data_IF_073214794251
#
_entry.id   IF_073214794251
#
_cell.length_a   1.000
_cell.length_b   1.000
_cell.length_c   1.000
_cell.angle_alpha   90.00
_cell.angle_beta   90.00
_cell.angle_gamma   90.00
#
_symmetry.space_group_name_H-M   'P 1'
#
loop_
_entity.id
_entity.type
_entity.pdbx_description
1 polymer ?
#
# COMPACT_ATOMS: atom_id res chain seq x y z
N UNK A 1 -0.42 24.65 -4.08
CA UNK A 1 -1.44 23.50 -3.90
C UNK A 1 -0.51 22.25 -3.14
N UNK A 2 -1.33 22.34 -1.62
CA UNK A 2 -0.63 21.48 -0.67
C UNK A 2 -0.76 19.77 -1.13
N UNK A 3 0.30 19.14 -0.96
CA UNK A 3 0.14 17.76 -1.76
C UNK A 3 -0.51 16.87 -0.28
N UNK A 4 -0.20 17.03 0.30
CA UNK A 4 -0.87 16.23 1.79
C UNK A 4 -1.38 17.31 2.79
N UNK A 5 -2.87 16.93 3.14
CA UNK A 5 -2.87 17.09 4.74
C UNK A 5 -2.25 16.82 5.69
N UNK A 6 -1.22 17.54 6.44
CA UNK A 6 -0.41 17.03 7.19
C UNK A 6 -0.85 17.30 9.10
N UNK A 7 -1.16 16.78 9.35
CA UNK A 7 -1.56 16.14 11.08
C UNK A 7 -0.88 15.76 11.85
N UNK A 8 -0.65 16.26 13.30
CA UNK A 8 0.58 15.99 13.98
C UNK A 8 -0.41 15.12 15.41
N UNK A 9 0.34 13.92 16.03
CA UNK A 9 -0.12 13.58 17.31
C UNK A 9 0.72 13.17 18.20
N UNK A 10 0.60 13.78 19.24
CA UNK A 10 1.53 13.46 20.37
C UNK A 10 1.11 12.24 21.31
N UNK A 11 1.91 11.04 21.56
CA UNK A 11 1.76 10.14 22.14
C UNK A 11 2.12 10.41 23.97
N UNK A 12 1.00 10.14 24.70
CA UNK A 12 0.69 9.69 26.41
C UNK A 12 2.37 9.46 26.25
N UNK A 13 2.80 9.49 27.26
CA UNK A 13 4.70 9.24 28.08
C UNK A 13 4.06 7.44 28.44
N UNK A 14 4.50 6.77 28.62
CA UNK A 14 4.63 5.64 29.61
C UNK A 14 4.95 5.99 30.77
N UNK A 15 4.80 4.85 31.94
CA UNK A 15 5.28 5.44 33.36
C UNK A 15 6.79 5.58 33.59
N UNK A 16 7.43 5.18 31.96
CA UNK A 16 9.21 5.14 32.75
C UNK A 16 9.83 6.59 32.19
N UNK A 17 9.20 6.95 31.41
CA UNK A 17 9.54 8.08 30.59
C UNK A 17 8.84 9.55 31.27
N UNK A 18 8.07 9.50 32.41
CA UNK A 18 7.71 10.75 32.95
C UNK A 18 8.61 11.37 33.96
N UNK A 19 9.56 10.69 33.83
CA UNK A 19 11.12 11.42 34.93
C UNK A 19 11.51 12.59 34.56
N UNK A 20 11.44 12.11 32.85
CA UNK A 20 12.56 12.86 32.23
C UNK A 20 12.06 14.08 31.61
N UNK A 21 12.73 14.94 31.79
CA UNK A 21 12.20 16.70 31.07
C UNK A 21 11.57 16.68 30.23
N UNK A 22 10.36 17.29 29.93
CA UNK A 22 9.46 17.54 28.84
C UNK A 22 9.91 18.57 27.72
N UNK A 23 10.45 18.75 26.71
CA UNK A 23 10.60 19.74 25.59
C UNK A 23 9.01 20.49 25.61
N UNK A 24 9.28 22.07 26.15
CA UNK A 24 7.85 22.34 26.10
C UNK A 24 7.52 23.03 24.70
N UNK A 25 6.01 22.68 24.40
CA UNK A 25 5.78 23.36 23.02
C UNK A 25 4.67 23.96 22.80
N UNK A 26 5.00 24.85 21.89
CA UNK A 26 3.78 25.93 21.44
C UNK A 26 3.25 26.11 20.19
N UNK A 27 1.91 26.09 19.92
CA UNK A 27 1.69 26.68 18.62
C UNK A 27 0.36 27.58 18.93
N UNK A 28 0.75 28.62 17.89
CA UNK A 28 -0.32 29.87 17.29
C UNK A 28 -1.44 29.12 16.25
N UNK A 29 -2.53 28.95 17.37
CA UNK A 29 -3.98 29.06 16.21
C UNK A 29 -4.04 29.96 15.62
N UNK A 30 -3.99 30.05 14.39
CA UNK A 30 -4.79 30.87 13.58
C UNK A 30 -5.79 30.44 12.57
N UNK A 31 -6.87 31.04 12.52
CA UNK A 31 -8.34 30.84 11.70
C UNK A 31 -7.83 30.61 9.87
N UNK A 32 -7.95 29.42 10.08
CA UNK A 32 -7.71 29.22 8.58
C UNK A 32 -6.71 29.06 7.92
N UNK A 33 -5.84 29.12 9.00
CA UNK A 33 -4.03 28.63 8.17
C UNK A 33 -3.61 27.85 9.32
N UNK A 34 -2.45 26.95 8.14
CA UNK A 34 -1.71 25.90 8.48
C UNK A 34 -1.04 26.25 10.18
N UNK A 35 -1.34 25.69 10.74
CA UNK A 35 -0.46 26.11 12.28
C UNK A 35 1.04 25.69 12.17
N UNK A 36 1.97 25.99 13.08
CA UNK A 36 2.85 26.20 13.51
C UNK A 36 3.56 25.54 14.26
N UNK A 37 4.49 24.89 14.71
CA UNK A 37 4.84 24.07 15.75
C UNK A 37 6.35 24.81 16.25
N UNK A 38 5.95 25.54 17.64
CA UNK A 38 7.53 26.02 18.11
C UNK A 38 8.11 25.33 19.41
N UNK A 39 9.00 25.13 19.70
CA UNK A 39 9.60 23.92 20.72
C UNK A 39 10.97 25.06 21.33
N UNK A 40 10.05 25.21 22.69
CA UNK A 40 10.99 26.30 23.68
C UNK A 40 12.25 25.56 24.03
N UNK A 41 13.73 25.80 24.20
CA UNK A 41 14.39 25.59 24.43
C UNK A 41 14.10 25.82 26.14
N UNK A 42 15.12 24.61 26.36
CA UNK A 42 15.50 24.50 28.04
C UNK A 42 16.61 25.05 28.36
N UNK A 43 17.55 25.95 27.45
CA UNK A 43 18.32 26.83 27.92
C UNK A 43 18.28 28.27 27.23
N UNK A 44 18.64 29.19 27.74
CA UNK A 44 18.50 30.56 27.35
C UNK A 44 19.11 31.20 26.32
N UNK A 45 20.15 30.35 25.87
CA UNK A 45 21.27 30.66 24.53
C UNK A 45 21.08 30.05 23.43
N UNK A 46 19.74 28.96 23.58
CA UNK A 46 19.59 28.27 22.21
C UNK A 46 18.31 28.97 21.77
N UNK A 47 18.62 29.56 20.49
CA UNK A 47 17.19 30.03 19.58
C UNK A 47 16.12 29.13 19.28
N UNK A 48 14.70 29.43 19.86
CA UNK A 48 13.44 28.31 19.78
C UNK A 48 13.30 27.67 18.45
N UNK A 49 13.50 26.41 17.96
CA UNK A 49 12.98 26.20 16.49
C UNK A 49 11.17 26.51 16.30
N UNK A 50 11.28 27.18 15.33
CA UNK A 50 9.59 27.11 14.79
C UNK A 50 9.99 26.21 13.01
N UNK A 51 8.87 25.67 13.22
CA UNK A 51 8.49 25.13 11.81
C UNK A 51 7.68 25.70 10.94
N UNK A 52 8.33 25.66 9.98
CA UNK A 52 6.70 26.23 9.02
C UNK A 52 5.70 26.59 9.02
N UNK A 53 4.86 26.80 8.65
CA UNK A 53 3.40 26.74 8.66
C UNK A 53 2.79 25.74 7.45
N UNK A 54 2.99 24.35 8.20
CA UNK A 54 2.28 23.26 7.99
C UNK A 54 1.80 22.62 7.93
N UNK A 55 1.09 22.48 9.22
CA UNK A 55 0.03 21.71 10.05
C UNK A 55 -1.10 22.03 9.92
N UNK A 56 -2.66 21.08 9.41
CA UNK A 56 -4.12 21.16 9.63
C UNK A 56 -4.30 20.84 11.15
N UNK A 57 -4.03 20.54 11.46
CA UNK A 57 -4.10 20.36 13.26
C UNK A 57 -3.16 19.75 13.93
N UNK A 58 -2.91 19.90 15.52
CA UNK A 58 -2.13 19.44 16.34
C UNK A 58 -3.01 18.32 17.51
N UNK A 59 -2.60 16.89 17.34
CA UNK A 59 -3.26 16.17 18.67
C UNK A 59 -2.64 16.06 19.94
N UNK A 60 -3.36 16.23 21.15
CA UNK A 60 -2.49 16.06 22.29
C UNK A 60 -2.67 15.02 22.63
N UNK A 61 -2.15 14.63 24.19
CA UNK A 61 -1.49 13.51 24.56
C UNK A 61 -2.91 12.77 25.07
N UNK A 62 -3.92 13.70 25.57
CA UNK A 62 -5.34 13.13 25.73
C UNK A 62 -6.23 13.19 24.21
N UNK A 63 -5.93 13.09 23.46
CA UNK A 63 -6.57 12.79 21.98
C UNK A 63 -6.58 11.66 22.01
N UNK A 64 -7.78 10.56 22.11
CA UNK A 64 -7.80 9.46 21.67
C UNK A 64 -7.74 9.13 20.21
N UNK A 65 -8.40 8.01 19.46
CA UNK A 65 -8.40 7.32 18.42
C UNK A 65 -9.24 8.15 17.43
N UNK A 66 -10.49 8.24 18.24
CA UNK A 66 -11.63 8.51 17.90
C UNK A 66 -11.86 9.91 17.66
N UNK A 67 -11.04 10.57 18.35
CA UNK A 67 -10.62 12.74 17.90
C UNK A 67 -10.03 12.44 16.81
N UNK A 68 -9.00 11.54 16.44
CA UNK A 68 -8.03 11.99 15.89
C UNK A 68 -8.90 11.50 14.26
N UNK A 69 -9.75 10.43 14.37
CA UNK A 69 -10.37 9.74 13.19
C UNK A 69 -11.42 11.20 12.95
N UNK A 70 -12.20 11.44 13.43
CA UNK A 70 -13.27 12.56 13.76
C UNK A 70 -12.98 13.61 12.70
N UNK A 71 -11.55 13.87 12.94
CA UNK A 71 -10.75 15.37 12.44
C UNK A 71 -9.96 15.02 11.09
N UNK A 72 -9.79 13.34 11.05
CA UNK A 72 -8.78 13.18 9.59
C UNK A 72 -9.33 12.53 8.69
N UNK A 73 -10.08 11.47 9.36
CA UNK A 73 -10.73 10.24 8.06
C UNK A 73 -12.39 10.82 7.95
N UNK A 74 -12.65 10.86 8.74
CA UNK A 74 -14.47 11.18 8.94
C UNK A 74 -15.00 12.10 8.09
N UNK A 75 -13.76 13.62 7.57
CA UNK A 75 -14.63 14.74 6.62
C UNK A 75 -14.04 13.69 5.48
N UNK A 76 -13.14 12.99 4.63
CA UNK A 76 -13.29 12.50 3.23
C UNK A 76 -13.76 11.45 3.25
N UNK A 77 -14.91 10.93 4.17
CA UNK A 77 -15.64 9.16 3.16
C UNK A 77 -16.59 9.68 2.91
N UNK A 78 -17.16 11.08 2.81
CA UNK A 78 -18.08 11.02 1.48
C UNK A 78 -17.15 10.87 0.27
N UNK A 79 -15.98 11.50 0.16
CA UNK A 79 -15.23 11.17 -1.30
C UNK A 79 -14.75 9.76 -1.70
N UNK A 80 -15.00 8.85 -0.70
CA UNK A 80 -15.05 7.05 -1.20
C UNK A 80 -16.25 6.58 -1.25
N UNK A 81 -17.35 7.19 -0.81
CA UNK A 81 -18.78 7.06 -1.55
C UNK A 81 -19.32 7.71 -2.55
N UNK A 82 -18.17 8.64 -2.77
CA UNK A 82 -18.47 9.41 -4.96
C UNK A 82 -17.26 8.28 -5.51
N UNK A 83 -16.72 7.08 -5.10
CA UNK A 83 -15.67 6.39 -5.80
C UNK A 83 -14.55 6.58 -5.62
N UNK A 84 -14.47 7.97 -5.28
CA UNK A 84 -12.67 8.41 -4.60
C UNK A 84 -11.77 7.52 -3.92
N UNK A 85 -10.59 7.81 -3.78
CA UNK A 85 -9.51 7.55 -3.04
C UNK A 85 -9.14 8.02 -2.09
N UNK A 86 -8.90 8.07 -1.01
CA UNK A 86 -8.80 8.75 0.19
C UNK A 86 -7.26 8.15 1.21
N UNK A 87 -5.89 8.11 1.10
CA UNK A 87 -4.76 7.22 1.62
C UNK A 87 -4.33 8.29 2.90
N UNK A 88 -4.03 7.71 4.16
CA UNK A 88 -3.39 7.73 5.56
C UNK A 88 -2.24 7.63 5.60
N UNK A 89 -0.86 8.04 6.18
CA UNK A 89 -0.09 7.65 6.30
C UNK A 89 0.51 7.86 7.83
N UNK A 90 0.91 7.11 8.34
CA UNK A 90 1.51 7.27 9.75
C UNK A 90 3.28 7.29 9.93
N UNK A 91 3.57 8.33 10.08
CA UNK A 91 5.20 8.72 10.07
C UNK A 91 5.53 8.85 11.45
N UNK A 92 6.71 8.57 12.09
CA UNK A 92 7.26 8.68 13.07
C UNK A 92 8.55 7.65 13.78
N UNK A 93 9.51 8.29 14.69
CA UNK A 93 10.96 6.97 15.19
C UNK A 93 9.92 5.70 15.50
N UNK A 94 10.30 5.01 15.62
CA UNK A 94 10.26 3.61 16.74
C UNK A 94 9.39 4.06 17.98
N UNK A 95 8.60 3.70 18.44
CA UNK A 95 7.74 3.51 19.69
C UNK A 95 6.99 5.34 19.54
N UNK A 96 6.62 5.88 18.49
CA UNK A 96 5.90 7.31 18.51
C UNK A 96 4.29 7.23 18.60
N UNK A 97 3.61 5.92 17.90
CA UNK A 97 2.21 5.75 17.88
C UNK A 97 1.58 5.43 16.66
N UNK A 98 2.45 5.53 15.75
CA UNK A 98 1.97 5.26 14.50
C UNK A 98 1.21 3.79 14.39
N UNK A 99 1.68 2.43 14.66
CA UNK A 99 0.36 1.29 14.74
C UNK A 99 -0.45 1.84 15.45
N UNK A 100 -0.46 2.27 16.53
CA UNK A 100 -1.74 2.77 17.59
C UNK A 100 -2.73 3.83 17.01
N UNK A 101 -2.03 4.75 15.87
CA UNK A 101 -2.96 5.55 15.37
C UNK A 101 -4.07 4.56 14.24
N UNK A 102 -2.94 4.18 13.44
CA UNK A 102 -3.73 3.43 12.19
C UNK A 102 -4.37 2.26 12.56
N UNK A 103 -3.86 1.29 13.60
CA UNK A 103 -4.53 0.13 13.27
C UNK A 103 -4.99 -0.35 14.74
N UNK A 104 -4.73 0.21 15.82
CA UNK A 104 -5.21 0.01 17.70
C UNK A 104 -4.49 -0.67 17.83
N UNK A 105 -4.99 -0.92 19.25
CA UNK A 105 -4.39 -2.36 19.70
C UNK A 105 -5.78 -2.90 20.38
N UNK A 106 -6.97 -2.07 21.22
CA UNK A 106 -8.56 -2.17 20.92
C UNK A 106 -9.21 -2.17 20.23
N UNK A 107 -10.09 -3.73 19.56
CA UNK A 107 -10.96 -3.90 18.65
C UNK A 107 -12.07 -4.02 19.14
N UNK A 108 -12.49 -4.18 20.49
CA UNK A 108 -13.85 -3.86 21.37
C UNK A 108 -14.18 -2.35 21.97
N UNK A 109 -13.48 -1.46 22.45
CA UNK A 109 -13.76 -0.20 22.59
C UNK A 109 -13.57 0.86 21.06
N UNK A 110 -15.18 0.93 21.10
CA UNK A 110 -14.92 1.44 19.61
C UNK A 110 -14.32 2.95 19.51
N UNK A 111 -14.39 3.97 20.45
CA UNK A 111 -13.72 5.36 20.79
C UNK A 111 -11.79 5.31 20.67
N UNK A 112 -11.61 3.44 20.84
CA UNK A 112 -10.14 3.32 20.84
C UNK A 112 -9.76 2.43 19.51
N UNK A 113 -10.31 1.85 18.79
CA UNK A 113 -10.64 1.73 17.41
C UNK A 113 -9.35 2.35 16.60
N UNK A 114 -8.36 1.79 15.78
CA UNK A 114 -7.75 2.58 14.90
C UNK A 114 -8.16 2.96 14.07
N UNK A 115 -7.64 4.11 13.04
CA UNK A 115 -8.26 4.57 12.02
C UNK A 115 -8.91 3.45 11.12
N UNK A 116 -8.34 2.79 10.55
CA UNK A 116 -8.48 1.87 9.71
C UNK A 116 -9.96 1.16 9.86
N UNK A 117 -10.06 0.29 11.58
CA UNK A 117 -11.14 -0.18 11.83
C UNK A 117 -12.65 0.94 12.27
N UNK A 118 -12.25 1.62 12.61
CA UNK A 118 -13.22 2.91 12.65
C UNK A 118 -13.86 3.81 11.48
N UNK A 119 -12.92 3.17 10.26
CA UNK A 119 -13.44 3.76 8.93
C UNK A 119 -13.87 2.75 8.24
N UNK A 120 -13.56 1.79 9.02
CA UNK A 120 -14.40 0.14 8.29
C UNK A 120 -15.97 0.07 8.54
N UNK A 121 -16.00 0.05 10.37
CA UNK A 121 -17.31 0.73 10.70
C UNK A 121 -18.21 1.65 10.69
N UNK A 122 -17.83 2.89 9.99
CA UNK A 122 -18.62 3.87 9.48
C UNK A 122 -19.02 3.51 7.93
N UNK A 123 -17.88 3.09 7.25
CA UNK A 123 -18.29 2.65 6.10
C UNK A 123 -19.40 1.21 5.57
N UNK A 124 -19.61 0.38 6.79
CA UNK A 124 -20.03 -1.17 7.00
C UNK A 124 -21.73 -0.40 7.10
N UNK A 125 -21.48 0.40 8.09
CA UNK A 125 -23.08 1.21 8.60
C UNK A 125 -24.00 1.82 7.59
N UNK A 126 -22.87 2.89 6.54
CA UNK A 126 -23.31 3.66 5.44
C UNK A 126 -23.99 2.71 4.36
N UNK A 127 -23.13 1.01 3.97
CA UNK A 127 -23.70 0.37 3.18
C UNK A 127 -24.63 -0.22 3.37
N UNK A 128 -25.04 -0.52 4.93
CA UNK A 128 -25.99 -1.53 5.12
C UNK A 128 -27.18 -0.60 4.75
N UNK A 129 -27.37 0.62 5.29
CA UNK A 129 -27.96 1.69 4.56
C UNK A 129 -28.66 1.21 3.23
N UNK A 130 -27.48 1.57 2.07
CA UNK A 130 -28.09 1.31 0.75
C UNK A 130 -28.06 0.12 0.32
N UNK A 131 -27.85 -0.65 1.32
CA UNK A 131 -28.52 -1.52 0.42
C UNK A 131 -29.75 -2.42 1.05
N UNK A 132 -30.14 -1.92 1.87
CA UNK A 132 -32.05 -2.03 2.21
C UNK A 132 -32.77 -1.76 1.75
N UNK A 133 -31.72 -0.23 0.57
CA UNK A 133 -32.63 0.37 -0.39
C UNK A 133 -32.87 -0.70 -1.83
N UNK A 134 -32.17 -1.74 -1.81
CA UNK A 134 -31.88 -2.53 -3.32
C UNK A 134 -32.08 -4.34 -2.95
N UNK A 135 -32.89 -4.59 -3.20
CA UNK A 135 -33.39 -6.20 -3.39
C UNK A 135 -32.44 -6.89 -3.80
N UNK A 136 -31.55 -6.74 -4.79
CA UNK A 136 -30.43 -7.39 -5.89
C UNK A 136 -29.26 -8.08 -4.92
N UNK A 137 -29.41 -9.48 -4.50
CA UNK A 137 -28.07 -9.84 -3.57
C UNK A 137 -26.83 -9.38 -4.97
N UNK A 138 -26.74 -9.80 -5.77
CA UNK A 138 -25.49 -9.46 -6.88
C UNK A 138 -25.14 -7.78 -6.50
N UNK A 139 -25.98 -7.12 -6.52
CA UNK A 139 -25.26 -5.80 -6.63
C UNK A 139 -25.11 -5.25 -4.92
N UNK A 140 -25.17 -6.36 -4.22
CA UNK A 140 -24.91 -6.19 -2.37
C UNK A 140 -23.62 -6.12 -2.93
N UNK A 141 -23.43 -4.25 -1.73
CA UNK A 141 -21.76 -3.80 -1.04
C UNK A 141 -21.68 -3.84 -0.14
N UNK A 142 -19.86 -4.47 0.12
CA UNK A 142 -19.31 -4.59 0.73
C UNK A 142 -18.07 -4.54 1.06
N UNK A 143 -17.42 -4.67 1.79
CA UNK A 143 -15.71 -3.97 2.13
C UNK A 143 -14.70 -4.95 1.30
N UNK A 144 -14.18 -4.82 0.74
CA UNK A 144 -12.81 -5.95 0.27
C UNK A 144 -11.50 -5.36 1.28
N UNK A 145 -10.96 -5.75 1.96
CA UNK A 145 -10.09 -5.73 2.83
C UNK A 145 -8.71 -6.28 2.03
N UNK A 146 -8.25 -5.87 1.96
CA UNK A 146 -6.28 -6.15 1.44
C UNK A 146 -5.42 -5.72 2.61
N UNK A 147 -4.74 -6.56 3.06
CA UNK A 147 -3.49 -6.29 3.78
C UNK A 147 -2.26 -6.84 3.61
N UNK A 148 -1.34 -6.27 3.61
CA UNK A 148 0.18 -7.08 3.32
C UNK A 148 0.99 -5.57 4.01
N UNK A 149 2.48 -6.80 4.69
CA UNK A 149 3.76 -5.79 5.15
C UNK A 149 5.02 -5.98 4.09
N UNK A 150 5.35 -4.56 3.73
CA UNK A 150 7.16 -4.56 3.13
C UNK A 150 8.06 -4.72 3.70
N UNK A 151 8.69 -5.74 3.59
CA UNK A 151 9.98 -6.14 4.93
C UNK A 151 11.29 -5.93 3.35
N UNK A 152 12.23 -4.92 3.18
CA UNK A 152 13.12 -4.81 2.05
C UNK A 152 12.60 -5.01 0.81
N UNK A 153 12.50 -5.66 0.19
CA UNK A 153 12.90 -5.70 -1.16
C UNK A 153 11.57 -7.04 -2.03
N UNK A 154 10.88 -7.60 -0.32
CA UNK A 154 9.84 -8.21 -0.48
C UNK A 154 8.32 -7.80 0.42
N UNK A 155 7.50 -8.22 -0.16
CA UNK A 155 6.08 -8.13 0.59
C UNK A 155 5.43 -9.49 0.87
N UNK A 156 4.73 -9.14 2.09
CA UNK A 156 3.96 -10.70 2.52
C UNK A 156 2.49 -10.27 2.73
N UNK A 157 1.85 -10.79 2.28
CA UNK A 157 0.27 -11.38 2.01
C UNK A 157 -0.53 -11.59 3.23
N UNK A 158 -0.55 -10.60 3.87
CA UNK A 158 -1.33 -10.98 5.33
C UNK A 158 -2.81 -11.40 5.72
N UNK A 159 -3.38 -11.94 4.40
CA UNK A 159 -4.58 -12.16 4.38
C UNK A 159 -4.42 -14.03 3.81
N UNK A 160 -3.34 -14.14 3.27
CA UNK A 160 -3.43 -15.55 2.28
C UNK A 160 -1.93 -15.96 3.39
N UNK A 161 -2.46 -16.49 4.60
CA UNK A 161 -1.23 -17.13 5.30
C UNK A 161 0.25 -16.72 5.40
N UNK A 162 0.45 -14.96 4.87
CA UNK A 162 1.93 -14.80 5.18
C UNK A 162 2.43 -15.25 3.70
N UNK A 163 2.05 -15.02 2.83
CA UNK A 163 2.85 -15.70 1.84
C UNK A 163 3.80 -14.60 1.09
N UNK A 164 4.79 -14.89 0.39
CA UNK A 164 5.42 -14.19 0.25
C UNK A 164 5.21 -13.88 -1.10
N UNK A 165 5.70 -12.18 -1.74
CA UNK A 165 4.97 -12.05 -2.94
C UNK A 165 5.77 -10.64 -3.10
N UNK A 166 6.13 -10.83 -4.72
CA UNK A 166 6.85 -10.24 -5.70
C UNK A 166 6.71 -8.40 -5.60
N UNK A 167 7.14 -7.05 -5.20
CA UNK A 167 6.94 -6.39 -6.30
C UNK A 167 7.12 -6.14 -7.80
N UNK A 168 6.13 -5.90 -8.67
CA UNK A 168 7.00 -5.23 -10.15
C UNK A 168 6.21 -4.83 -10.41
N UNK A 169 6.71 -3.66 -11.70
CA UNK A 169 6.26 -2.88 -12.03
C UNK A 169 6.00 -3.31 -14.11
N UNK A 170 4.49 -3.59 -13.97
CA UNK A 170 3.75 -3.93 -15.78
C UNK A 170 4.41 -2.51 -16.54
N UNK A 171 4.30 -3.50 -17.71
CA UNK A 171 4.08 -2.66 -18.75
C UNK A 171 3.84 -1.37 -18.80
N UNK A 172 2.36 -1.01 -18.39
CA UNK A 172 1.14 -0.33 -18.18
C UNK A 172 2.09 0.99 -17.27
N UNK A 173 3.52 0.61 -16.48
CA UNK A 173 3.93 1.65 -15.58
C UNK A 173 3.18 1.50 -14.27
N UNK A 174 2.20 0.34 -14.06
CA UNK A 174 2.02 0.56 -12.91
C UNK A 174 2.45 -0.49 -11.90
N UNK A 175 2.53 -0.63 -10.79
CA UNK A 175 3.01 -1.77 -9.44
C UNK A 175 2.10 -2.47 -9.48
N UNK A 176 2.52 -3.65 -9.17
CA UNK A 176 1.70 -4.89 -8.79
C UNK A 176 2.40 -5.94 -7.74
N UNK A 177 1.77 -6.32 -6.93
CA UNK A 177 2.22 -7.37 -5.90
C UNK A 177 2.02 -8.49 -6.30
N UNK A 178 2.27 -9.11 -6.64
CA UNK A 178 2.26 -10.59 -7.43
C UNK A 178 2.73 -12.00 -6.25
N UNK A 179 2.12 -12.77 -5.86
CA UNK A 179 2.32 -13.83 -5.06
C UNK A 179 3.04 -14.90 -5.91
N UNK A 180 3.44 -16.17 -5.52
CA UNK A 180 3.91 -17.25 -6.04
C UNK A 180 3.34 -17.48 -7.14
N UNK A 181 4.17 -18.09 -8.21
CA UNK A 181 4.05 -18.58 -9.01
C UNK A 181 3.00 -19.76 -9.57
N UNK A 182 1.90 -20.15 -9.13
CA UNK A 182 1.00 -21.84 -9.20
C UNK A 182 1.48 -22.55 -10.41
N UNK A 183 1.56 -23.30 -10.97
CA UNK A 183 1.79 -24.72 -12.38
C UNK A 183 0.09 -25.40 -11.98
N UNK A 184 -0.28 -25.64 -12.36
CA UNK A 184 -0.85 -26.30 -12.38
C UNK A 184 -1.47 -27.66 -13.31
N UNK A 185 -1.96 -28.62 -12.91
CA UNK A 185 -1.51 -30.26 -13.73
C UNK A 185 -1.79 -29.93 -15.58
N UNK A 186 -3.27 -29.54 -15.58
CA UNK A 186 -3.17 -28.74 -16.92
C UNK A 186 -2.52 -28.02 -17.70
N UNK A 187 -1.43 -27.88 -17.11
CA UNK A 187 -0.46 -26.56 -17.62
C UNK A 187 -0.83 -24.97 -17.99
N UNK A 188 -2.38 -24.67 -16.85
CA UNK A 188 -2.07 -22.90 -16.97
C UNK A 188 -0.98 -22.84 -15.53
N UNK A 189 -0.86 -21.76 -16.28
CA UNK A 189 0.31 -20.61 -15.06
C UNK A 189 -0.82 -19.36 -14.38
N UNK A 190 -1.06 -19.57 -13.56
CA UNK A 190 -1.62 -17.94 -12.65
C UNK A 190 -0.16 -17.37 -11.73
N UNK A 191 -0.55 -16.06 -11.49
CA UNK A 191 0.13 -15.27 -10.67
C UNK A 191 -0.66 -14.59 -9.97
N UNK A 192 -1.02 -15.19 -8.53
CA UNK A 192 -1.83 -14.43 -7.79
C UNK A 192 -1.77 -12.74 -7.38
N UNK A 193 -2.82 -12.14 -7.48
CA UNK A 193 -2.16 -11.04 -6.84
C UNK A 193 -2.66 -11.05 -5.94
N UNK A 194 -2.61 -10.02 -4.43
CA UNK A 194 -2.41 -9.82 -3.25
C UNK A 194 -4.12 -10.32 -3.17
N UNK A 195 -4.18 -10.96 -2.20
CA UNK A 195 -5.84 -11.54 -1.92
C UNK A 195 -6.72 -10.44 -1.06
N UNK A 196 -8.01 -10.65 -1.77
CA UNK A 196 -8.87 -9.43 -1.53
C UNK A 196 -10.12 -10.25 -0.33
N UNK A 197 -9.82 -10.00 0.80
CA UNK A 197 -11.38 -10.76 1.57
C UNK A 197 -12.50 -9.59 1.71
N UNK A 198 -13.03 -10.24 0.88
CA UNK A 198 -14.77 -9.50 1.14
C UNK A 198 -15.45 -9.87 2.20
N UNK A 199 -15.74 -8.62 2.90
CA UNK A 199 -16.86 -8.82 4.19
C UNK A 199 -17.76 -8.27 3.91
N UNK A 200 -18.86 -8.32 4.52
CA UNK A 200 -20.16 -8.21 4.17
C UNK A 200 -20.93 -7.63 5.73
N UNK A 201 -20.49 -7.84 7.02
CA UNK A 201 -20.31 -7.40 7.85
C UNK A 201 -19.30 -6.28 8.77
N UNK A 202 -19.23 -5.79 9.30
CA UNK A 202 -18.13 -5.05 10.18
C UNK A 202 -17.48 -6.53 10.63
N UNK A 203 -18.07 -7.36 11.28
CA UNK A 203 -18.08 -7.93 12.10
C UNK A 203 -16.87 -9.13 11.47
N UNK A 204 -17.33 -9.52 10.46
CA UNK A 204 -16.74 -10.34 9.56
C UNK A 204 -14.94 -9.45 9.38
N UNK A 205 -15.17 -8.32 9.05
CA UNK A 205 -13.50 -7.22 8.55
C UNK A 205 -12.90 -7.36 9.54
N UNK A 206 -13.28 -7.00 10.77
CA UNK A 206 -12.88 -6.99 12.52
C UNK A 206 -12.17 -8.36 12.38
N UNK A 207 -12.73 -9.39 12.12
CA UNK A 207 -12.33 -11.00 12.40
C UNK A 207 -11.18 -11.40 11.29
N UNK A 208 -11.10 -10.52 10.52
CA UNK A 208 -10.12 -11.17 9.04
C UNK A 208 -9.12 -10.08 9.39
N UNK A 209 -9.17 -8.38 9.35
CA UNK A 209 -8.25 -7.42 10.39
C UNK A 209 -7.63 -8.99 11.44
N UNK A 210 -7.96 -9.03 12.26
CA UNK A 210 -7.71 -9.62 13.92
C UNK A 210 -6.53 -10.67 13.25
N UNK A 211 -7.23 -12.06 12.31
CA UNK A 211 -6.27 -12.86 11.95
C UNK A 211 -4.95 -12.34 10.79
N UNK A 212 -5.39 -10.90 10.15
CA UNK A 212 -4.06 -10.59 9.44
C UNK A 212 -3.00 -10.40 10.60
N UNK A 213 -3.77 -9.54 11.62
CA UNK A 213 -2.24 -8.85 12.38
C UNK A 213 -2.14 -9.72 13.51
N UNK A 214 -2.29 -11.37 13.76
CA UNK A 214 -1.87 -12.45 14.42
C UNK A 214 -0.97 -12.81 13.29
N UNK A 215 -0.74 -12.90 12.11
CA UNK A 215 0.02 -13.18 11.17
C UNK A 215 0.99 -12.34 10.77
N UNK A 216 0.87 -11.48 11.17
CA UNK A 216 2.16 -9.84 10.89
C UNK A 216 2.78 -9.95 12.58
N UNK A 217 2.16 -10.62 13.58
CA UNK A 217 2.87 -10.53 14.57
C UNK A 217 4.01 -11.78 14.77
N UNK A 218 3.55 -12.90 14.46
CA UNK A 218 4.46 -14.31 14.06
C UNK A 218 5.45 -14.46 13.12
N UNK A 219 5.84 -13.26 11.88
CA UNK A 219 6.64 -13.34 11.23
C UNK A 219 8.18 -13.32 11.70
N UNK A 220 8.58 -13.15 12.96
CA UNK A 220 10.26 -13.54 13.18
C UNK A 220 10.37 -13.76 14.57
N UNK A 221 11.07 -14.97 14.98
CA UNK A 221 11.40 -15.22 16.27
C UNK A 221 12.06 -14.30 17.18
N UNK A 222 12.50 -12.74 17.03
CA UNK A 222 13.26 -12.22 17.70
C UNK A 222 12.66 -11.38 18.21
N UNK A 223 13.12 -10.92 19.30
CA UNK A 223 12.89 -9.92 21.11
C UNK A 223 12.00 -8.86 20.23
N UNK A 224 11.67 -8.54 19.32
CA UNK A 224 11.54 -7.00 19.12
C UNK A 224 10.38 -6.45 18.82
N UNK A 225 9.23 -5.79 18.79
CA UNK A 225 7.93 -5.31 18.40
C UNK A 225 7.78 -4.91 17.00
N UNK A 226 7.67 -5.91 15.86
CA UNK A 226 7.74 -6.49 14.56
C UNK A 226 7.37 -4.94 14.20
N UNK A 227 6.10 -4.36 14.90
CA UNK A 227 5.38 -3.24 13.79
C UNK A 227 6.16 -2.06 13.46
N UNK A 228 7.60 -2.34 14.60
CA UNK A 228 8.43 -0.66 14.17
C UNK A 228 9.49 -1.24 12.82
N UNK A 229 9.05 -2.31 12.36
CA UNK A 229 10.85 -2.88 10.88
C UNK A 229 9.82 -3.20 10.01
N UNK A 230 8.67 -3.06 9.97
CA UNK A 230 8.02 -3.51 8.63
C UNK A 230 6.67 -2.31 8.30
N UNK A 231 6.84 -2.11 6.48
CA UNK A 231 5.52 -1.19 6.49
C UNK A 231 4.39 -2.05 6.52
N UNK A 232 3.35 -1.86 7.18
CA UNK A 232 2.14 -1.92 6.61
C UNK A 232 0.92 -1.77 5.96
N UNK A 233 0.67 -2.46 4.90
CA UNK A 233 -0.51 -1.41 4.38
C UNK A 233 -1.93 -1.85 4.36
N UNK A 234 -2.60 -1.28 4.92
CA UNK A 234 -4.28 -1.91 4.79
C UNK A 234 -5.25 -1.07 4.09
N UNK A 235 -6.05 -1.97 2.98
CA UNK A 235 -6.75 -0.77 1.89
C UNK A 235 -8.32 -1.63 2.12
N UNK A 236 -9.23 -0.99 2.21
CA UNK A 236 -10.30 -1.28 2.39
C UNK A 236 -11.18 -0.60 0.74
N UNK A 237 -11.74 -1.42 0.47
CA UNK A 237 -12.17 -1.08 -1.12
C UNK A 237 -13.56 -1.53 -1.02
N UNK A 238 -14.68 -0.47 -1.32
CA UNK A 238 -16.29 -0.74 -1.52
C UNK A 238 -16.69 -1.96 -2.68
N UNK A 239 -17.02 -3.04 -2.59
CA UNK A 239 -17.49 -3.77 -3.65
C UNK A 239 -18.60 -4.58 -3.61
N UNK A 240 -18.66 -5.10 -4.92
CA UNK A 240 -19.70 -6.31 -4.45
C UNK A 240 -19.03 -7.56 -5.25
N UNK A 241 -20.20 -8.66 -5.35
CA UNK A 241 -19.83 -9.99 -5.99
C UNK A 241 -19.62 -9.97 -6.99
N UNK A 242 -20.43 -9.26 -7.82
CA UNK A 242 -19.90 -9.33 -9.29
C UNK A 242 -18.95 -8.53 -9.71
N UNK A 243 -18.38 -7.28 -9.07
CA UNK A 243 -16.66 -6.62 -9.11
C UNK A 243 -15.65 -8.14 -9.06
N UNK A 244 -16.03 -8.88 -7.61
CA UNK A 244 -15.00 -9.52 -6.92
C UNK A 244 -15.12 -11.00 -8.59
N UNK A 245 -15.90 -11.18 -8.81
CA UNK A 245 -16.60 -12.56 -9.75
C UNK A 245 -15.54 -12.08 -11.12
N UNK A 246 -15.85 -11.07 -11.82
CA UNK A 246 -15.19 -10.46 -12.57
C UNK A 246 -13.43 -10.57 -12.69
N UNK A 247 -13.16 -9.49 -11.69
CA UNK A 247 -11.82 -9.50 -11.44
C UNK A 247 -11.29 -10.88 -11.48
N UNK A 248 -11.73 -11.96 -10.65
CA UNK A 248 -11.63 -13.74 -10.32
C UNK A 248 -11.32 -14.44 -12.10
N UNK A 249 -12.52 -13.68 -13.15
CA UNK A 249 -12.17 -14.62 -14.10
C UNK A 249 -11.35 -13.64 -15.13
N UNK A 250 -10.77 -12.51 -15.10
CA UNK A 250 -9.54 -11.70 -15.68
C UNK A 250 -8.37 -12.71 -15.37
N UNK A 251 -8.27 -13.17 -13.90
CA UNK A 251 -6.75 -13.56 -13.57
C UNK A 251 -7.02 -15.34 -13.91
N UNK A 252 -7.90 -15.80 -14.29
CA UNK A 252 -8.85 -17.47 -14.59
C UNK A 252 -8.14 -17.04 -15.87
N UNK A 253 -8.52 -16.08 -17.04
CA UNK A 253 -8.10 -16.07 -18.63
C UNK A 253 -6.51 -15.85 -18.13
N UNK A 254 -5.73 -14.65 -17.41
CA UNK A 254 -4.85 -14.69 -17.81
C UNK A 254 -4.07 -16.35 -17.37
N UNK A 255 -4.64 -17.15 -16.54
CA UNK A 255 -3.79 -17.79 -16.22
C UNK A 255 -3.75 -19.20 -17.29
N UNK A 256 -4.90 -19.17 -18.49
CA UNK A 256 -4.70 -19.78 -19.60
C UNK A 256 -3.80 -19.17 -20.91
N UNK A 257 -3.77 -17.89 -20.93
CA UNK A 257 -3.21 -16.90 -21.71
C UNK A 257 -0.88 -17.28 -21.38
N UNK A 258 -1.06 -17.59 -20.29
CA UNK A 258 0.60 -17.40 -20.04
C UNK A 258 1.49 -18.49 -20.55
N UNK A 259 0.81 -20.00 -20.64
CA UNK A 259 1.97 -20.98 -21.34
C UNK A 259 1.46 -20.98 -23.11
N UNK A 260 0.23 -20.39 -23.40
CA UNK A 260 -0.02 -20.03 -25.02
C UNK A 260 0.81 -18.97 -25.57
N UNK A 261 1.46 -18.02 -24.76
CA UNK A 261 1.83 -17.08 -25.05
C UNK A 261 2.90 -17.17 -24.92
N UNK A 262 3.76 -18.00 -24.14
CA UNK A 262 5.37 -18.31 -23.57
C UNK A 262 5.73 -19.45 -25.21
N UNK A 263 4.80 -20.38 -25.44
CA UNK A 263 4.84 -21.47 -26.32
C UNK A 263 5.30 -20.65 -27.69
N UNK A 264 4.29 -19.57 -27.99
CA UNK A 264 4.07 -18.62 -29.17
C UNK A 264 5.25 -17.71 -29.51
N UNK A 265 6.10 -17.36 -27.89
CA UNK A 265 7.20 -16.61 -28.05
C UNK A 265 8.90 -17.49 -28.20
N UNK A 266 8.59 -19.39 -27.77
CA UNK A 266 9.52 -19.98 -28.12
C UNK A 266 9.63 -20.62 -29.39
N UNK A 267 8.21 -20.60 -30.32
CA UNK A 267 8.23 -21.02 -31.33
C UNK A 267 8.89 -20.03 -31.96
N UNK A 268 8.59 -18.41 -31.91
CA UNK A 268 9.08 -17.63 -32.72
C UNK A 268 10.72 -17.59 -32.86
N UNK A 269 10.96 -17.45 -31.38
CA UNK A 269 13.36 -17.54 -31.09
C UNK A 269 13.48 -18.82 -32.04
N UNK A 270 12.75 -20.33 -31.85
CA UNK A 270 13.31 -21.35 -32.29
C UNK A 270 13.33 -21.41 -33.67
N UNK A 271 12.23 -20.71 -34.37
CA UNK A 271 12.10 -21.06 -36.21
C UNK A 271 12.69 -19.34 -36.25
N UNK A 272 13.33 -18.36 -35.72
CA UNK A 272 14.08 -17.07 -36.20
C UNK A 272 15.39 -17.65 -36.06
N UNK A 273 15.80 -18.72 -34.92
CA UNK A 273 17.60 -19.03 -34.46
C UNK A 273 18.08 -20.11 -35.66
N UNK A 274 17.14 -20.94 -35.94
CA UNK A 274 17.82 -21.75 -36.96
C UNK A 274 17.90 -20.68 -38.49
N UNK A 275 17.10 -20.09 -38.85
CA UNK A 275 17.33 -18.71 -39.73
C UNK A 275 18.69 -18.05 -39.94
N UNK A 276 19.32 -18.73 -39.01
CA UNK A 276 20.98 -18.48 -38.83
C UNK A 276 22.09 -19.29 -38.26
N UNK A 277 23.57 -19.03 -38.74
CA UNK A 277 24.35 -20.07 -38.94
C UNK A 277 25.72 -18.99 -38.76
N UNK A 278 26.77 -19.85 -37.61
CA UNK A 278 27.96 -18.72 -36.71
C UNK A 278 28.67 -19.34 -38.15
N UNK A 279 29.79 -18.46 -38.64
CA UNK A 279 30.42 -18.65 -39.57
C UNK A 279 32.29 -19.34 -38.72
N UNK A 280 32.79 -19.77 -39.12
CA UNK A 280 34.18 -20.20 -38.35
C UNK A 280 34.79 -19.17 -37.44
N UNK A 281 34.38 -17.61 -38.05
CA UNK A 281 34.85 -16.57 -37.37
C UNK A 281 34.07 -15.80 -36.28
N UNK A 282 33.09 -16.56 -35.95
CA UNK A 282 32.11 -16.37 -34.79
C UNK A 282 31.04 -15.54 -35.49
N UNK A 283 30.84 -14.88 -36.75
CA UNK A 283 30.02 -14.19 -37.37
C UNK A 283 28.84 -14.74 -37.45
N UNK A 284 27.46 -14.41 -37.14
CA UNK A 284 26.32 -15.21 -37.70
C UNK A 284 25.56 -14.48 -39.25
N UNK A 285 25.38 -15.48 -40.12
CA UNK A 285 25.05 -15.07 -41.08
C UNK A 285 23.63 -15.96 -41.54
N UNK A 286 22.78 -15.74 -42.60
CA UNK A 286 21.51 -16.41 -42.76
C UNK A 286 21.70 -17.50 -43.40
N UNK A 287 21.05 -18.81 -42.85
CA UNK A 287 21.07 -19.95 -42.80
C UNK A 287 20.68 -20.20 -44.20
N UNK A 288 21.17 -20.46 -45.64
CA UNK A 288 21.32 -21.23 -46.79
C UNK A 288 20.09 -22.10 -47.71
N UNK A 289 20.36 -23.69 -45.89
CA UNK A 289 19.52 -24.45 -46.09
C UNK A 289 18.32 -24.60 -45.13
N UNK A 290 17.98 -23.16 -44.41
CA UNK A 290 16.87 -23.21 -43.83
C UNK A 290 15.53 -22.62 -44.19
N UNK A 291 14.55 -23.15 -44.36
CA UNK A 291 13.43 -21.54 -44.13
C UNK A 291 12.89 -21.15 -43.38
N UNK A 292 12.69 -20.62 -42.54
CA UNK A 292 11.76 -20.02 -41.51
C UNK A 292 10.24 -20.98 -41.88
N UNK A 293 9.89 -21.64 -41.06
CA UNK A 293 8.19 -22.08 -40.89
C UNK A 293 7.65 -20.73 -40.57
N UNK A 294 7.27 -19.73 -41.23
CA UNK A 294 6.64 -18.92 -41.45
C UNK A 294 5.00 -19.10 -41.23
N UNK A 295 4.55 -20.43 -41.43
CA UNK A 295 3.43 -21.02 -41.01
C UNK A 295 3.16 -21.37 -39.81
N UNK A 296 4.05 -21.91 -39.22
CA UNK A 296 4.22 -22.10 -37.62
C UNK A 296 4.31 -20.88 -36.84
N UNK A 297 4.96 -20.02 -36.79
CA UNK A 297 4.95 -18.79 -36.15
C UNK A 297 3.70 -18.43 -36.38
N UNK A 298 2.63 -18.17 -37.93
CA UNK A 298 1.19 -17.87 -37.56
C UNK A 298 0.17 -18.29 -37.02
N UNK A 299 0.25 -19.83 -36.72
CA UNK A 299 -0.44 -20.74 -36.49
C UNK A 299 -0.31 -20.49 -34.54
N UNK A 300 0.60 -20.21 -34.08
CA UNK A 300 0.94 -20.12 -32.56
C UNK A 300 0.91 -18.61 -32.43
N UNK A 301 1.15 -17.68 -33.07
CA UNK A 301 0.57 -16.37 -32.90
C UNK A 301 -0.86 -16.16 -33.01
N UNK A 302 -1.46 -16.81 -33.85
CA UNK A 302 -3.15 -17.23 -33.82
C UNK A 302 -3.65 -17.88 -32.41
N UNK A 303 -3.52 -18.53 -32.38
CA UNK A 303 -3.94 -19.06 -30.93
C UNK A 303 -3.27 -18.41 -30.33
N UNK A 304 -2.47 -17.54 -29.81
CA UNK A 304 -2.64 -16.57 -28.45
C UNK A 304 -2.67 -15.61 -28.57
N UNK A 305 -3.71 -14.76 -29.78
CA UNK A 305 -4.65 -13.85 -30.10
C UNK A 305 -5.69 -14.30 -29.94
N UNK A 306 -6.02 -15.77 -30.04
CA UNK A 306 -7.92 -15.97 -29.21
C UNK A 306 -7.44 -16.18 -27.71
N UNK A 307 -6.39 -16.32 -27.29
CA UNK A 307 -6.48 -16.25 -25.28
C UNK A 307 -6.00 -14.82 -24.85
N UNK A 308 -5.51 -13.64 -25.74
CA UNK A 308 -5.61 -12.76 -25.76
C UNK A 308 -6.88 -11.88 -25.42
N UNK A 309 -7.80 -12.39 -27.05
CA UNK A 309 -9.06 -11.96 -26.46
C UNK A 309 -10.03 -12.33 -25.65
N UNK A 310 -9.88 -13.40 -25.10
CA UNK A 310 -10.66 -13.97 -23.72
C UNK A 310 -10.14 -12.96 -22.34
N UNK A 311 -8.67 -12.47 -22.46
CA UNK A 311 -8.12 -11.36 -21.32
C UNK A 311 -9.05 -10.69 -21.61
N UNK A 312 -8.77 -9.91 -22.67
CA UNK A 312 -9.79 -8.72 -23.05
C UNK A 312 -10.91 -8.67 -22.59
N UNK A 313 -12.15 -9.67 -23.12
CA UNK A 313 -13.39 -9.59 -22.60
C UNK A 313 -13.51 -9.75 -21.85
N UNK A 314 -12.90 -10.11 -20.53
CA UNK A 314 -12.96 -10.49 -19.12
C UNK A 314 -12.70 -9.34 -18.55
N UNK A 315 -11.25 -8.45 -19.13
CA UNK A 315 -11.26 -7.32 -18.88
C UNK A 315 -12.36 -6.31 -18.90
N UNK A 316 -13.37 -6.37 -20.50
CA UNK A 316 -13.99 -5.23 -20.64
C UNK A 316 -14.97 -5.36 -20.09
N UNK A 317 -15.80 -6.77 -19.28
CA UNK A 317 -16.48 -7.17 -18.08
C UNK A 317 -16.42 -6.63 -16.83
N UNK A 318 -15.07 -6.15 -16.40
CA UNK A 318 -15.01 -5.49 -15.19
C UNK A 318 -15.07 -3.90 -15.38
N UNK A 319 -15.00 -3.70 -16.78
CA UNK A 319 -15.61 -2.34 -16.70
C UNK A 319 -16.86 -1.58 -17.25
N UNK A 320 -17.38 -2.99 -17.50
CA UNK A 320 -19.08 -2.93 -17.46
C UNK A 320 -19.66 -3.07 -16.51
N UNK A 321 -19.10 -3.52 -15.39
CA UNK A 321 -19.72 -3.88 -13.75
C UNK A 321 -19.37 -2.24 -13.62
N UNK A 322 -18.62 -1.48 -13.58
CA UNK A 322 -18.51 -0.58 -13.18
C UNK A 322 -19.27 1.08 -13.93
N UNK A 323 -19.70 0.64 -14.94
CA UNK A 323 -20.28 1.20 -16.00
C UNK A 323 -21.66 0.81 -15.82
N UNK A 324 -22.12 0.07 -15.20
CA UNK A 324 -23.97 -0.69 -14.86
C UNK A 324 -24.39 -0.57 -13.33
N UNK A 325 -23.60 -0.02 -12.71
CA UNK A 325 -23.48 0.11 -11.07
C UNK A 325 -23.83 1.68 -11.11
N UNK A 326 -24.99 1.48 -10.90
CA UNK A 326 -25.94 2.76 -10.03
C UNK A 326 -25.54 3.55 -8.87
N UNK A 327 -24.42 2.62 -8.06
CA UNK A 327 -23.99 3.25 -6.76
C UNK A 327 -22.99 3.57 -6.78
N UNK A 328 -22.26 4.90 -7.10
CA UNK A 328 -21.28 5.84 -6.85
C UNK A 328 -19.95 5.12 -6.56
N UNK A 329 -19.78 4.87 -5.18
CA UNK A 329 -19.62 4.46 -3.77
C UNK A 329 -18.52 3.40 -4.52
N UNK A 330 -18.98 2.73 -5.61
CA UNK A 330 -18.31 1.15 -6.29
C UNK A 330 -16.96 1.42 -6.72
N UNK A 331 -15.84 0.21 -6.14
CA UNK A 331 -14.68 1.43 -6.49
C UNK A 331 -14.00 2.12 -5.19
N UNK A 332 -14.54 2.96 -4.38
CA UNK A 332 -14.29 3.64 -3.27
C UNK A 332 -13.25 3.82 -2.51
N UNK A 333 -12.06 4.09 -2.21
CA UNK A 333 -10.98 2.92 -1.65
C UNK A 333 -10.32 4.18 -0.26
N UNK A 334 -10.22 3.57 0.46
CA UNK A 334 -9.36 4.11 2.39
C UNK A 334 -8.02 2.87 1.73
N UNK A 335 -7.21 3.78 2.18
CA UNK A 335 -5.39 3.00 1.98
C UNK A 335 -4.76 3.75 3.20
N UNK A 336 -4.49 2.50 4.23
CA UNK A 336 -3.94 3.24 5.48
C UNK A 336 -2.59 2.39 5.76
N UNK A 337 -1.57 3.04 5.89
CA UNK A 337 -0.07 3.01 5.60
C UNK A 337 0.48 2.98 6.85
N UNK A 338 0.72 2.00 7.35
CA UNK A 338 1.82 2.03 9.19
C UNK A 338 3.34 1.78 8.11
N UNK A 339 3.81 3.05 8.62
CA UNK A 339 5.29 2.85 8.05
C UNK A 339 5.84 2.44 9.61
N UNK A 340 7.43 1.69 8.67
CA UNK A 340 8.28 1.36 9.98
C UNK A 340 9.19 2.88 10.40
N UNK A 341 9.42 2.55 12.07
CA UNK A 341 9.91 3.45 12.66
C UNK A 341 11.41 4.01 11.92
N UNK A 342 11.09 5.56 11.65
CA UNK A 342 12.68 6.23 11.40
C UNK A 342 13.83 6.22 12.64
N UNK A 343 14.30 5.08 13.02
CA UNK A 343 15.20 4.73 14.13
C UNK A 343 16.73 5.62 13.68
N UNK A 344 16.74 6.70 14.15
CA UNK A 344 18.08 7.46 14.59
C UNK A 344 19.29 6.46 14.91
N UNK A 345 20.19 6.64 14.10
CA UNK A 345 21.68 5.96 14.59
C UNK A 345 22.10 7.26 15.44
N UNK A 346 22.49 7.67 16.45
CA UNK A 346 22.87 8.80 17.07
C UNK A 346 24.56 9.03 16.69
N UNK A 347 24.31 9.78 16.31
CA UNK A 347 25.86 10.50 15.70
C UNK A 347 26.83 10.15 16.96
N UNK A 348 28.37 10.09 16.39
CA UNK A 348 29.50 8.97 17.47
C UNK A 348 29.88 9.96 18.51
N UNK A 349 29.50 11.23 18.27
CA UNK A 349 29.95 12.10 18.94
C UNK A 349 28.74 13.29 20.33
N UNK A 350 27.72 12.14 20.49
CA UNK A 350 27.11 12.38 21.76
C UNK A 350 27.33 10.96 23.10
N UNK A 351 27.44 11.71 24.34
CA UNK A 351 27.57 10.77 25.29
C UNK A 351 26.66 9.45 25.32
N UNK A 352 27.07 8.04 24.98
CA UNK A 352 26.32 7.00 24.52
C UNK A 352 25.23 6.43 25.76
N UNK A 353 23.93 6.82 25.90
CA UNK A 353 23.10 5.94 26.50
C UNK A 353 23.78 4.02 26.22
N UNK A 354 23.44 3.33 27.40
CA UNK A 354 23.88 1.87 27.25
C UNK A 354 22.45 1.48 26.10
N UNK A 355 23.01 0.76 24.94
CA UNK A 355 22.41 0.01 23.75
C UNK A 355 21.95 -1.25 24.41
N UNK A 356 21.05 -1.43 24.11
CA UNK A 356 20.34 -2.94 23.41
C UNK A 356 21.53 -3.02 22.61
N UNK A 357 22.20 -4.75 22.32
CA UNK A 357 22.68 -5.15 21.66
C UNK A 357 22.06 -5.80 20.38
N UNK A 358 21.85 -4.59 19.20
CA UNK A 358 21.19 -5.54 18.30
C UNK A 358 22.24 -5.97 17.33
N UNK A 359 21.42 -7.44 16.66
CA UNK A 359 22.09 -8.18 16.14
C UNK A 359 22.27 -7.95 14.43
N UNK A 360 23.36 -8.16 13.94
CA UNK A 360 23.73 -7.54 12.64
C UNK A 360 22.80 -7.93 11.30
N UNK A 361 21.50 -8.95 11.71
CA UNK A 361 20.04 -9.19 10.75
C UNK A 361 19.47 -7.51 11.02
N UNK A 362 19.54 -7.37 12.53
CA UNK A 362 18.47 -6.26 12.41
C UNK A 362 19.18 -4.73 12.31
N UNK A 363 20.54 -4.50 12.12
CA UNK A 363 21.46 -3.56 11.44
C UNK A 363 20.55 -3.59 10.39
N UNK A 364 20.49 -4.64 9.52
CA UNK A 364 20.42 -4.53 8.06
C UNK A 364 19.11 -3.80 7.79
N UNK A 365 18.10 -4.61 8.50
CA UNK A 365 16.44 -4.16 8.78
C UNK A 365 16.91 -2.47 8.83
N UNK A 366 17.50 -1.54 9.96
CA UNK A 366 17.17 -0.93 10.07
C UNK A 366 17.83 0.38 9.03
N UNK A 367 18.93 -0.48 8.40
CA UNK A 367 19.40 0.33 7.18
C UNK A 367 18.53 0.44 6.02
N UNK A 368 17.77 -0.61 5.85
CA UNK A 368 16.88 -0.71 4.42
C UNK A 368 15.59 0.45 4.75
N UNK A 369 14.93 0.10 6.39
CA UNK A 369 13.87 1.46 6.39
C UNK A 369 14.44 2.20 5.94
N UNK A 370 15.38 2.45 6.75
CA UNK A 370 15.73 4.07 6.88
C UNK A 370 16.17 4.72 4.68
N UNK A 371 16.68 3.49 4.30
CA UNK A 371 16.73 3.45 2.73
C UNK A 371 15.32 3.42 2.18
N UNK A 372 13.89 3.24 2.29
CA UNK A 372 12.85 3.26 2.12
C UNK A 372 11.94 4.34 2.56
N UNK A 373 12.46 4.72 3.56
CA UNK A 373 12.14 6.14 4.09
C UNK A 373 12.87 7.55 3.21
N UNK A 374 14.06 7.54 3.33
CA UNK A 374 14.74 8.39 2.50
C UNK A 374 14.10 8.47 0.94
N UNK A 375 13.52 7.51 0.44
CA UNK A 375 13.56 7.34 -0.79
C UNK A 375 12.02 7.86 -0.66
N UNK A 376 10.95 7.76 0.02
CA UNK A 376 9.48 8.23 0.44
C UNK A 376 9.84 9.93 0.13
N UNK A 377 10.74 10.50 0.69
CA UNK A 377 11.52 12.06 1.07
C UNK A 377 11.57 12.41 0.02
N UNK A 378 12.34 11.52 -0.88
CA UNK A 378 12.63 12.25 -2.16
C UNK A 378 11.74 12.13 -2.89
N UNK A 379 10.36 11.17 -3.14
CA UNK A 379 9.74 11.31 -3.83
C UNK A 379 8.72 12.74 -3.73
N UNK A 380 8.45 13.00 -2.45
CA UNK A 380 7.58 13.90 -1.75
C UNK A 380 8.31 14.95 -2.06
N UNK A 381 9.06 15.46 -2.14
CA UNK A 381 10.17 16.21 -2.43
C UNK A 381 9.98 16.77 -3.98
N UNK A 382 9.95 15.73 -4.73
CA UNK A 382 10.12 15.81 -6.06
C UNK A 382 8.39 16.10 -6.82
N UNK A 383 7.46 15.58 -6.00
CA UNK A 383 6.15 15.82 -6.28
C UNK A 383 6.02 17.78 -5.67
N UNK A 384 6.22 17.73 -4.89
CA UNK A 384 6.13 19.39 -4.24
C UNK A 384 7.18 20.33 -4.90
N UNK A 385 8.05 19.83 -6.09
CA UNK A 385 8.24 20.66 -6.52
C UNK A 385 8.13 20.61 -8.13
N UNK A 386 7.23 19.68 -8.32
CA UNK A 386 6.37 19.66 -9.65
C UNK A 386 7.92 18.91 -10.33
N UNK A 387 8.47 18.12 -9.84
CA UNK A 387 9.63 17.82 -11.01
C UNK A 387 9.19 16.83 -12.31
N UNK A 388 9.34 16.88 -13.44
CA UNK A 388 9.05 15.94 -14.63
C UNK A 388 9.37 14.73 -14.37
N UNK A 389 10.37 14.07 -13.57
CA UNK A 389 10.82 12.74 -13.20
C UNK A 389 10.55 12.17 -11.79
N UNK A 390 9.75 11.75 -11.28
CA UNK A 390 9.75 11.34 -9.58
C UNK A 390 10.39 9.64 -9.99
N UNK A 391 11.03 10.28 -8.68
CA UNK A 391 11.63 8.68 -8.12
C UNK A 391 11.43 7.60 -7.58
N UNK A 392 9.97 7.00 -8.27
CA UNK A 392 8.84 5.68 -7.48
C UNK A 392 10.10 4.62 -7.22
N UNK A 393 10.68 4.31 -8.47
CA UNK A 393 11.55 3.10 -8.43
C UNK A 393 13.04 3.34 -7.52
N UNK A 394 13.02 4.18 -6.57
CA UNK A 394 14.09 4.30 -5.44
C UNK A 394 13.91 3.17 -4.64
N UNK A 395 12.94 2.87 -4.45
CA UNK A 395 11.92 1.70 -3.30
C UNK A 395 10.92 0.87 -3.13
N UNK A 396 11.07 -0.46 -3.07
CA UNK A 396 9.79 -1.09 -3.28
C UNK A 396 8.32 -0.39 -2.69
N UNK A 397 8.64 0.29 -1.44
CA UNK A 397 7.69 1.17 -0.71
C UNK A 397 7.23 2.40 -1.92
N UNK A 398 8.23 3.14 -1.99
CA UNK A 398 7.76 4.02 -3.40
C UNK A 398 7.11 3.49 -4.16
N UNK A 399 7.46 2.39 -4.90
CA UNK A 399 6.84 1.85 -6.06
C UNK A 399 5.16 1.67 -5.99
N UNK A 400 5.04 0.41 -4.72
CA UNK A 400 3.90 0.45 -4.21
C UNK A 400 3.20 1.75 -3.74
N UNK A 401 3.44 2.85 -3.17
CA UNK A 401 2.56 3.99 -3.07
C UNK A 401 2.53 4.83 -4.27
N UNK A 402 3.31 4.50 -5.15
CA UNK A 402 3.16 5.40 -6.27
C UNK A 402 1.14 5.48 -6.68
N UNK A 403 0.92 4.41 -6.83
CA UNK A 403 -0.77 4.81 -7.11
C UNK A 403 -1.44 5.35 -6.38
N UNK A 404 -1.45 5.58 -5.10
CA UNK A 404 -1.73 6.50 -3.71
C UNK A 404 -1.19 7.78 -3.89
N UNK A 405 -0.21 8.56 -4.77
CA UNK A 405 0.38 9.71 -4.93
C UNK A 405 -0.02 9.93 -5.90
N UNK A 406 -0.44 9.09 -7.20
CA UNK A 406 -0.70 9.94 -8.33
C UNK A 406 -1.76 9.97 -8.70
N UNK A 407 -2.86 9.17 -8.31
CA UNK A 407 -4.26 9.70 -8.51
C UNK A 407 -4.94 9.25 -9.98
N UNK A 408 -5.88 8.97 -10.07
CA UNK A 408 -6.50 8.94 -11.46
C UNK A 408 -7.03 10.20 -12.10
N UNK A 409 -7.07 10.81 -10.85
CA UNK A 409 -7.69 12.18 -10.87
C UNK A 409 -7.43 13.22 -9.74
N UNK A 410 -6.86 14.28 -9.78
CA UNK A 410 -6.55 15.30 -9.08
C UNK A 410 -7.57 15.72 -7.89
N UNK A 411 -8.95 15.34 -8.91
CA UNK A 411 -10.44 15.77 -8.13
C UNK A 411 -10.93 14.44 -7.36
N UNK A 412 -10.30 13.44 -7.60
CA UNK A 412 -11.00 12.04 -6.61
C UNK A 412 -9.87 11.44 -5.56
N UNK A 413 -8.86 12.15 -5.41
CA UNK A 413 -7.61 11.73 -4.25
C UNK A 413 -7.58 12.65 -3.37
N UNK A 414 -7.73 11.87 -2.38
CA UNK A 414 -7.00 12.50 -1.05
C UNK A 414 -6.07 11.89 -0.29
N UNK A 415 -4.91 12.69 0.25
CA UNK A 415 -3.93 12.32 0.93
C UNK A 415 -3.61 13.12 2.39
N UNK A 416 -3.40 12.34 3.25
CA UNK A 416 -3.31 12.76 4.75
C UNK A 416 -2.12 12.06 5.28
N UNK A 417 -0.79 13.06 5.97
CA UNK A 417 -0.12 12.68 6.30
C UNK A 417 0.00 12.43 8.54
N UNK A 418 0.31 11.97 8.75
CA UNK A 418 0.14 12.10 10.73
C UNK A 418 1.17 11.70 10.92
N UNK A 419 2.07 12.78 11.25
CA UNK A 419 3.11 12.76 12.26
C UNK A 419 3.21 12.38 13.34
N UNK A 420 3.74 11.03 14.04
CA UNK A 420 3.44 10.53 15.68
C UNK A 420 4.76 11.29 16.37
N UNK A 421 4.46 11.49 17.18
CA UNK A 421 5.58 11.85 18.21
C UNK A 421 5.18 11.55 19.65
N UNK A 422 6.82 11.26 20.52
CA UNK A 422 6.41 11.30 21.92
C UNK A 422 5.97 12.74 22.95
#
# INVERSE_FOLDING_TARGET
>A
MQLFDVFTRWRPLPADERTKPEIKRQYEERSNSPLSIALASTNSSDRPWKSGAAFTQVFETGDNNKTVFDATVAPVLSKVLDGGSCNFFAYGHSGSGKSHTIIGYDFENVDEFGLCLSAARHLSEVLKDLNAQDDDTASQLGIGLRMYELRGNTAFDLLNGHCKCHVREGYDGQTHIRGETEVFEDGRVRVQPIVTKACWTFEELRKELLNGLELRATGTSTVHNQSSRTHAVLELEIVTRGLLDARAAVIERQSELVPVAKRATDIYLAENSKGFIQTPEGKYVPNPDYQIDQASIDAAEAEKAKFESYVKKAEENVEEVFASCQKPCLGGKLTFVDLAGSEYYHDKTAPSLPRPKQTPQEQREGRQINTDLLALKEVIRARASKQARIPYRSSPLTMVLRGHFQGSDAKDSYSAMILTSP
#
